data_IF_419739839768
#
_entry.id   IF_419739839768
#
_cell.length_a   1.000
_cell.length_b   1.000
_cell.length_c   1.000
_cell.angle_alpha   90.00
_cell.angle_beta   90.00
_cell.angle_gamma   90.00
#
_symmetry.space_group_name_H-M   'P 1'
#
loop_
_entity.id
_entity.type
_entity.pdbx_description
1 polymer ?
#
# COMPACT_ATOMS: atom_id res chain seq x y z
N UNK A 1 24.77 10.50 -12.09
CA UNK A 1 25.29 10.41 -11.25
C UNK A 1 24.84 10.28 -10.17
N UNK A 2 24.36 9.62 -9.19
CA UNK A 2 23.89 9.92 -7.65
C UNK A 2 24.37 10.43 -6.88
N UNK A 3 23.63 11.91 -6.09
CA UNK A 3 24.62 12.92 -5.11
C UNK A 3 24.67 11.77 -4.34
N UNK A 4 23.99 11.08 -3.78
CA UNK A 4 24.36 9.77 -2.42
C UNK A 4 25.65 9.33 -2.21
N UNK A 5 26.39 9.42 -3.34
CA UNK A 5 27.65 8.49 -3.81
C UNK A 5 28.59 9.46 -3.25
N UNK A 6 28.37 10.84 -3.27
CA UNK A 6 29.48 11.92 -2.98
C UNK A 6 29.80 11.72 -1.03
N UNK A 7 28.58 11.47 -0.91
CA UNK A 7 28.25 11.56 1.17
C UNK A 7 27.66 12.61 1.35
N UNK A 8 27.53 13.63 0.19
CA UNK A 8 26.18 14.69 0.91
C UNK A 8 24.73 14.12 1.47
N UNK A 9 24.95 14.83 2.50
CA UNK A 9 23.26 14.95 2.98
C UNK A 9 22.37 15.85 1.87
N UNK A 10 21.04 15.43 1.18
CA UNK A 10 20.09 15.73 0.14
C UNK A 10 19.03 15.27 0.58
N UNK A 11 18.24 17.05 1.09
CA UNK A 11 16.89 16.40 0.81
C UNK A 11 16.21 16.93 -0.47
N UNK A 12 15.11 16.14 -1.12
CA UNK A 12 14.64 16.62 -1.86
C UNK A 12 13.12 17.33 -1.52
N UNK A 13 12.98 18.94 -2.04
CA UNK A 13 11.80 19.72 -1.51
C UNK A 13 10.95 19.74 -2.58
N UNK A 14 9.35 19.36 -2.78
CA UNK A 14 8.96 18.95 -3.64
C UNK A 14 7.62 20.42 -4.04
N UNK A 15 7.80 21.17 -5.05
CA UNK A 15 6.40 22.27 -4.98
C UNK A 15 5.43 21.43 -5.24
N UNK A 16 4.68 22.58 -5.46
CA UNK A 16 2.77 22.17 -4.71
C UNK A 16 2.21 21.03 -6.08
N UNK A 17 2.77 21.56 -7.16
CA UNK A 17 2.15 20.51 -8.23
C UNK A 17 2.33 18.88 -7.89
N UNK A 18 3.08 18.61 -6.87
CA UNK A 18 3.43 17.05 -6.18
C UNK A 18 2.47 16.66 -5.21
N UNK A 19 1.55 17.60 -4.66
CA UNK A 19 0.30 17.69 -3.66
C UNK A 19 -0.80 16.83 -3.82
N UNK A 20 -0.98 17.09 -5.40
CA UNK A 20 -2.25 16.59 -6.35
C UNK A 20 -1.99 15.39 -6.89
N UNK A 21 -3.02 14.47 -6.73
CA UNK A 21 -3.22 12.77 -6.96
C UNK A 21 -2.26 12.89 -8.61
N UNK A 22 -2.49 13.55 -9.98
CA UNK A 22 -1.44 13.63 -10.72
C UNK A 22 -0.21 13.52 -10.76
N UNK A 23 0.87 14.70 -9.66
CA UNK A 23 1.94 14.71 -9.08
C UNK A 23 1.94 13.76 -8.29
N UNK A 24 1.56 13.31 -7.45
CA UNK A 24 1.76 12.13 -6.49
C UNK A 24 2.19 10.96 -6.79
N UNK A 25 1.64 10.36 -7.99
CA UNK A 25 2.82 8.93 -8.88
C UNK A 25 3.96 9.82 -8.67
N UNK A 26 4.39 10.93 -9.51
CA UNK A 26 5.77 11.27 -9.72
C UNK A 26 6.69 11.90 -8.11
N UNK A 27 5.96 11.99 -7.21
CA UNK A 27 6.26 12.31 -5.69
C UNK A 27 6.86 11.14 -5.36
N UNK A 28 6.31 9.90 -5.46
CA UNK A 28 6.57 8.42 -5.06
C UNK A 28 8.53 8.42 -5.21
N UNK A 29 9.20 8.91 -6.67
CA UNK A 29 10.47 9.16 -7.15
C UNK A 29 11.50 9.32 -6.40
N UNK A 30 11.18 10.52 -5.01
CA UNK A 30 11.21 11.65 -4.17
C UNK A 30 11.08 11.49 -3.10
N UNK A 31 10.76 9.89 -2.59
CA UNK A 31 10.46 9.27 -1.25
C UNK A 31 12.29 9.00 -0.06
N UNK A 32 12.45 9.75 0.55
CA UNK A 32 13.58 8.96 1.69
C UNK A 32 12.97 8.07 2.32
N UNK A 33 13.91 7.93 3.15
CA UNK A 33 13.80 7.25 4.43
C UNK A 33 14.73 8.47 5.99
N UNK A 34 13.72 8.74 6.91
CA UNK A 34 13.92 9.80 7.81
C UNK A 34 13.61 9.34 9.15
N UNK A 35 14.24 8.93 9.99
CA UNK A 35 13.99 8.81 11.32
C UNK A 35 13.02 6.84 11.00
N UNK A 36 14.01 6.32 10.09
CA UNK A 36 12.96 4.76 10.31
C UNK A 36 12.06 4.98 9.48
N UNK A 37 11.34 6.28 8.84
CA UNK A 37 10.20 6.45 8.02
C UNK A 37 10.35 7.05 7.14
N UNK A 38 9.59 6.26 6.00
CA UNK A 38 9.39 7.15 4.62
C UNK A 38 9.18 8.90 4.74
N UNK A 39 9.21 9.48 4.14
CA UNK A 39 9.50 10.76 4.17
C UNK A 39 9.40 11.69 2.67
N UNK A 40 8.82 12.33 2.55
CA UNK A 40 8.39 13.74 1.93
C UNK A 40 8.70 14.87 2.35
N UNK A 41 9.33 16.26 1.52
CA UNK A 41 9.13 17.59 1.62
C UNK A 41 8.78 17.96 0.38
N UNK A 42 7.93 19.03 0.68
CA UNK A 42 6.65 19.55 0.14
C UNK A 42 6.80 21.28 0.67
N UNK A 43 6.72 22.19 -0.53
CA UNK A 43 7.15 23.79 -0.20
C UNK A 43 5.34 24.20 -1.14
N UNK A 44 5.07 24.55 -0.41
CA UNK A 44 4.01 25.15 -0.31
C UNK A 44 4.10 27.08 -0.85
N UNK A 45 4.83 26.88 -2.18
CA UNK A 45 5.16 28.58 -2.21
C UNK A 45 4.38 29.55 -2.00
N UNK A 46 2.82 29.65 -2.28
CA UNK A 46 1.57 30.43 -2.11
C UNK A 46 1.55 30.52 -1.04
N UNK A 47 1.78 30.11 0.25
CA UNK A 47 1.44 30.47 1.74
C UNK A 47 2.79 30.17 2.44
N UNK A 48 4.02 30.62 1.86
CA UNK A 48 5.20 30.13 2.56
C UNK A 48 5.44 28.98 3.65
N UNK A 49 4.70 28.07 3.25
CA UNK A 49 4.53 26.46 3.87
C UNK A 49 5.66 25.76 3.60
N UNK A 50 6.30 25.09 4.61
CA UNK A 50 7.33 24.00 4.18
C UNK A 50 6.64 23.00 4.83
N UNK A 51 6.43 21.27 4.31
CA UNK A 51 5.51 20.53 4.82
C UNK A 51 6.39 19.05 4.73
N UNK A 52 6.32 18.12 5.84
CA UNK A 52 7.41 17.00 6.03
C UNK A 52 5.98 16.21 6.10
N UNK A 53 6.24 15.28 5.17
CA UNK A 53 5.16 14.40 5.46
C UNK A 53 5.77 13.00 6.01
N UNK A 54 5.57 12.52 7.25
CA UNK A 54 6.14 10.97 7.41
C UNK A 54 5.11 10.23 7.63
N UNK A 55 5.11 9.13 6.97
CA UNK A 55 4.26 7.81 6.32
C UNK A 55 4.26 6.63 7.18
N UNK A 56 3.15 6.35 7.81
CA UNK A 56 3.25 5.26 8.49
C UNK A 56 2.44 4.10 8.19
N UNK A 57 1.89 2.90 8.88
CA UNK A 57 1.45 1.91 8.40
C UNK A 57 0.20 2.38 8.32
N UNK A 58 -1.02 3.04 9.34
CA UNK A 58 -2.46 3.35 8.73
C UNK A 58 -2.78 5.14 8.88
N UNK A 59 -1.37 5.73 8.58
CA UNK A 59 -1.48 7.06 8.53
C UNK A 59 -0.41 7.60 8.08
N UNK A 60 -0.58 9.42 8.58
CA UNK A 60 0.77 10.32 8.08
C UNK A 60 0.76 11.06 9.10
N UNK A 61 2.20 11.30 9.52
CA UNK A 61 2.45 12.79 10.56
C UNK A 61 2.79 13.94 9.33
N UNK A 62 1.81 14.80 9.31
CA UNK A 62 2.47 16.22 8.56
C UNK A 62 2.90 17.15 9.60
N UNK A 63 4.46 17.44 9.74
CA UNK A 63 4.90 18.64 10.37
C UNK A 63 5.05 19.62 9.14
N UNK A 64 4.14 20.88 9.54
CA UNK A 64 4.04 22.24 8.75
C UNK A 64 5.06 22.91 9.45
N UNK A 65 6.05 23.73 8.92
CA UNK A 65 7.14 24.56 8.95
C UNK A 65 6.63 26.81 8.74
N UNK A 66 6.33 27.00 9.09
CA UNK A 66 6.06 28.30 9.04
C UNK A 66 7.15 29.53 9.31
N UNK A 67 6.92 30.70 8.71
CA UNK A 67 8.74 31.48 8.78
C UNK A 67 8.19 31.96 10.63
N UNK A 68 6.94 32.64 10.96
CA UNK A 68 7.23 33.30 12.12
C UNK A 68 6.78 32.12 13.41
N UNK A 69 6.16 30.80 13.29
CA UNK A 69 5.26 30.17 13.86
C UNK A 69 6.01 29.08 14.27
N UNK A 70 6.05 28.37 15.29
CA UNK A 70 7.02 27.23 15.75
C UNK A 70 6.12 25.81 15.11
N UNK A 71 6.84 25.17 14.69
CA UNK A 71 6.22 24.12 13.36
C UNK A 71 5.39 22.90 14.11
N UNK A 72 4.11 22.98 13.59
CA UNK A 72 2.89 22.13 13.84
C UNK A 72 2.88 20.94 13.60
N UNK A 73 2.79 19.91 14.28
CA UNK A 73 2.77 18.44 14.18
C UNK A 73 1.32 18.15 14.34
N UNK A 74 0.71 17.20 12.84
CA UNK A 74 -0.74 16.56 13.10
C UNK A 74 -0.82 15.58 12.62
N UNK A 75 -1.00 14.32 13.19
CA UNK A 75 -1.37 13.26 12.72
C UNK A 75 -2.74 12.44 11.72
N UNK A 76 -2.44 12.45 10.59
CA UNK A 76 -3.34 12.14 9.96
C UNK A 76 -3.93 10.35 9.46
N UNK A 77 -5.26 10.02 9.85
CA UNK A 77 -5.24 8.39 9.74
C UNK A 77 -5.54 8.18 8.41
N UNK A 78 -5.20 7.17 8.08
CA UNK A 78 -6.24 6.64 6.26
C UNK A 78 -6.80 6.47 6.34
N UNK A 79 -7.97 7.29 5.28
CA UNK A 79 -9.47 6.99 5.11
C UNK A 79 -9.73 6.25 4.71
N UNK A 80 -9.97 4.84 4.98
CA UNK A 80 -10.97 3.48 4.29
C UNK A 80 -12.19 3.60 3.95
N UNK A 81 -12.65 3.35 2.44
CA UNK A 81 -13.45 3.31 1.75
C UNK A 81 -13.75 1.59 1.16
N UNK A 82 -13.52 0.74 1.86
CA UNK A 82 -13.86 -0.31 1.51
C UNK A 82 -14.88 -0.85 0.05
N UNK A 83 -16.28 -0.13 0.67
CA UNK A 83 -17.00 -0.33 -0.59
C UNK A 83 -16.63 0.40 -1.73
N UNK A 84 -15.80 1.51 -1.88
CA UNK A 84 -15.58 2.16 -2.87
C UNK A 84 -14.61 1.51 -3.77
N UNK A 85 -13.83 0.88 -3.02
CA UNK A 85 -13.05 0.14 -3.95
C UNK A 85 -13.35 -1.47 -4.21
N UNK A 86 -14.38 -1.91 -3.57
CA UNK A 86 -15.07 -3.19 -4.51
C UNK A 86 -15.85 -2.71 -5.70
N UNK A 87 -16.47 -1.55 -5.33
CA UNK A 87 -16.97 -1.05 -6.62
C UNK A 87 -15.96 -0.17 -7.74
N UNK A 88 -14.87 -0.26 -7.30
CA UNK A 88 -13.78 0.16 -8.38
C UNK A 88 -12.86 -0.76 -9.02
N UNK A 89 -13.09 -2.31 -8.40
CA UNK A 89 -12.91 -3.41 -9.17
C UNK A 89 -13.90 -4.18 -10.37
N UNK A 90 -15.04 -3.61 -9.82
CA UNK A 90 -16.00 -4.09 -10.77
C UNK A 90 -16.14 -3.04 -12.17
N UNK A 91 -16.11 -1.93 -11.77
CA UNK A 91 -16.27 -0.85 -12.98
C UNK A 91 -14.51 -1.38 -13.76
N UNK A 92 -13.38 -1.63 -13.32
CA UNK A 92 -12.47 -1.97 -13.70
C UNK A 92 -12.43 -3.31 -14.95
N UNK A 93 -13.26 -4.37 -14.16
CA UNK A 93 -13.44 -5.51 -14.74
C UNK A 93 -14.61 -5.19 -15.75
N UNK A 94 -15.41 -4.70 -15.86
CA UNK A 94 -16.32 -4.21 -16.77
C UNK A 94 -16.24 -3.30 -17.91
N UNK A 95 -14.69 -2.26 -17.41
CA UNK A 95 -13.84 -1.63 -18.39
C UNK A 95 -12.76 -2.48 -19.46
N UNK A 96 -12.76 -3.63 -18.94
CA UNK A 96 -11.92 -4.67 -19.28
C UNK A 96 -10.31 -4.30 -19.48
N UNK A 97 -9.77 -3.49 -17.89
CA UNK A 97 -8.66 -3.26 -17.78
C UNK A 97 -7.94 -4.33 -17.70
N UNK A 98 -6.70 -4.38 -18.28
CA UNK A 98 -5.71 -5.51 -18.25
C UNK A 98 -5.46 -6.01 -17.23
N UNK A 99 -4.47 -5.53 -16.08
CA UNK A 99 -4.35 -5.79 -15.32
C UNK A 99 -5.49 -6.80 -14.16
N UNK A 100 -6.16 -6.21 -14.36
CA UNK A 100 -7.90 -6.73 -13.50
C UNK A 100 -8.27 -7.80 -14.14
N UNK A 101 -8.47 -7.83 -15.62
CA UNK A 101 -8.53 -8.93 -16.67
C UNK A 101 -7.60 -10.47 -16.40
N UNK A 102 -6.56 -10.11 -16.19
CA UNK A 102 -5.28 -11.10 -16.10
C UNK A 102 -5.35 -11.45 -14.43
N UNK A 103 -5.77 -11.05 -13.75
CA UNK A 103 -5.90 -11.07 -12.19
C UNK A 103 -7.42 -12.43 -11.86
N UNK A 104 -8.35 -11.82 -12.88
CA UNK A 104 -9.85 -12.51 -12.99
C UNK A 104 -9.48 -14.06 -14.03
N UNK A 105 -8.54 -13.61 -14.40
CA UNK A 105 -8.41 -14.92 -15.16
C UNK A 105 -8.12 -15.55 -14.27
N UNK A 106 -6.75 -15.52 -13.67
CA UNK A 106 -6.50 -16.40 -12.65
C UNK A 106 -7.21 -16.81 -11.73
N UNK A 107 -8.28 -15.67 -10.69
CA UNK A 107 -9.15 -16.15 -9.81
C UNK A 107 -10.05 -17.43 -10.76
N UNK A 108 -10.36 -17.29 -11.74
CA UNK A 108 -11.63 -18.04 -12.23
C UNK A 108 -10.66 -19.98 -12.34
N UNK A 109 -9.56 -19.62 -12.64
CA UNK A 109 -8.42 -20.76 -12.60
C UNK A 109 -8.69 -21.66 -11.34
N UNK A 110 -9.20 -20.92 -10.20
CA UNK A 110 -9.34 -21.70 -8.87
C UNK A 110 -10.99 -21.74 -8.65
N UNK A 111 -11.38 -21.45 -9.64
CA UNK A 111 -12.95 -21.18 -9.40
C UNK A 111 -13.62 -19.79 -8.25
N UNK A 112 -12.95 -18.73 -8.60
CA UNK A 112 -13.02 -17.30 -7.57
C UNK A 112 -13.16 -16.68 -8.69
N UNK A 113 -14.25 -15.94 -8.28
CA UNK A 113 -14.88 -14.54 -8.30
C UNK A 113 -14.06 -13.28 -7.56
N UNK A 114 -13.18 -12.31 -8.43
CA UNK A 114 -12.36 -11.25 -7.91
C UNK A 114 -13.64 -10.14 -7.51
N UNK A 115 -15.06 -10.00 -8.21
CA UNK A 115 -15.88 -9.11 -7.30
C UNK A 115 -16.08 -9.68 -6.11
N UNK A 116 -16.32 -10.88 -6.02
CA UNK A 116 -16.23 -11.42 -4.32
C UNK A 116 -15.10 -11.86 -3.57
N UNK A 117 -13.84 -10.92 -4.01
CA UNK A 117 -13.10 -11.13 -3.01
C UNK A 117 -13.26 -10.97 -1.47
N UNK A 118 -11.76 -11.49 -1.26
CA UNK A 118 -12.51 -11.51 0.60
C UNK A 118 -12.44 -10.09 1.53
N UNK A 119 -13.19 -9.51 1.94
CA UNK A 119 -13.35 -7.89 2.96
C UNK A 119 -12.26 -7.73 3.24
N UNK A 120 -11.45 -8.64 3.84
CA UNK A 120 -10.44 -7.94 4.46
C UNK A 120 -9.52 -7.47 3.66
N UNK A 121 -9.26 -7.88 2.45
CA UNK A 121 -8.33 -7.21 1.05
C UNK A 121 -8.28 -6.10 1.18
N UNK A 122 -9.10 -5.25 1.67
CA UNK A 122 -9.48 -3.53 1.30
C UNK A 122 -9.49 -3.04 2.89
N UNK A 123 -9.18 -3.87 3.92
CA UNK A 123 -8.49 -2.94 4.93
C UNK A 123 -7.47 -2.66 4.98
N UNK A 124 -7.35 -1.57 6.20
CA UNK A 124 -5.93 -1.52 6.25
C UNK A 124 -5.19 -0.58 5.43
N UNK A 125 -5.00 -0.51 4.25
CA UNK A 125 -4.52 0.19 2.96
C UNK A 125 -3.36 0.75 3.67
N UNK A 126 -2.19 0.49 2.79
CA UNK A 126 -1.24 1.48 3.24
C UNK A 126 -0.69 2.97 2.64
N UNK A 127 -0.57 3.71 3.07
CA UNK A 127 -0.53 4.92 2.57
C UNK A 127 0.18 4.89 1.13
N UNK A 128 1.13 4.31 0.78
CA UNK A 128 1.54 4.51 -0.48
C UNK A 128 0.51 4.22 -1.38
N UNK A 129 -0.44 3.40 -1.49
CA UNK A 129 -1.38 3.28 -2.43
C UNK A 129 -1.77 4.39 -3.29
N UNK A 130 -1.65 5.54 -2.63
CA UNK A 130 -1.74 7.01 -3.49
C UNK A 130 -0.76 7.78 -3.99
N UNK A 131 0.17 6.75 -4.21
CA UNK A 131 1.85 7.09 -4.99
C UNK A 131 1.86 5.73 -6.23
N UNK A 132 0.55 5.75 -6.85
CA UNK A 132 0.36 4.87 -7.59
C UNK A 132 1.42 3.57 -7.98
N UNK A 133 1.03 3.14 -6.23
CA UNK A 133 1.14 1.47 -6.19
C UNK A 133 -0.11 0.67 -6.22
N UNK A 134 -0.37 -0.30 -7.13
CA UNK A 134 -1.40 -1.40 -7.38
C UNK A 134 -1.37 -2.46 -6.00
N UNK A 135 -1.34 -1.78 -5.15
CA UNK A 135 -1.38 -2.44 -3.54
C UNK A 135 -2.57 -3.33 -3.91
N UNK A 136 -3.60 -2.89 -4.24
CA UNK A 136 -5.28 -3.93 -3.74
C UNK A 136 -4.87 -4.95 -5.04
N UNK A 137 -4.06 -5.24 -5.95
CA UNK A 137 -3.98 -5.78 -6.85
C UNK A 137 -2.94 -6.93 -6.32
N UNK A 138 -2.15 -6.70 -5.95
CA UNK A 138 -1.21 -7.16 -5.37
C UNK A 138 -1.59 -8.42 -4.17
N UNK A 139 -2.10 -7.34 -3.33
CA UNK A 139 -2.98 -8.17 -2.23
C UNK A 139 -3.86 -9.19 -2.56
N UNK A 140 -4.78 -9.19 -3.58
CA UNK A 140 -5.42 -10.50 -3.87
C UNK A 140 -4.45 -11.52 -5.05
N UNK A 141 -3.63 -10.52 -5.77
CA UNK A 141 -2.45 -11.71 -6.40
C UNK A 141 -2.21 -12.81 -5.58
N UNK A 142 -1.62 -11.98 -4.46
CA UNK A 142 -0.99 -12.45 -2.86
C UNK A 142 -1.55 -13.83 -2.77
N UNK A 143 -3.01 -13.51 -2.11
CA UNK A 143 -3.71 -14.34 -1.90
C UNK A 143 -4.05 -15.48 -2.99
N UNK A 144 -4.25 -15.49 -4.06
CA UNK A 144 -4.61 -16.45 -5.06
C UNK A 144 -2.69 -17.40 -5.05
N UNK A 145 -2.23 -16.96 -4.77
CA UNK A 145 -0.56 -17.68 -4.75
C UNK A 145 -0.70 -18.22 -3.60
N UNK A 146 -0.81 -17.77 -2.03
CA UNK A 146 -0.21 -18.30 -0.74
C UNK A 146 -1.37 -18.71 0.10
N UNK A 147 -2.77 -18.34 -0.41
CA UNK A 147 -4.05 -18.95 0.35
C UNK A 147 -4.06 -20.39 0.44
N UNK A 148 -4.41 -20.93 1.75
CA UNK A 148 -4.59 -22.40 1.82
C UNK A 148 -3.48 -23.59 2.34
N UNK A 149 -2.40 -22.54 1.92
CA UNK A 149 -0.86 -23.63 2.17
C UNK A 149 0.18 -22.74 3.13
N UNK A 150 1.24 -23.18 3.81
CA UNK A 150 1.95 -22.68 4.83
C UNK A 150 2.75 -21.68 4.02
N UNK A 151 3.49 -20.51 4.64
CA UNK A 151 4.04 -19.59 3.74
C UNK A 151 5.14 -19.09 4.35
N UNK A 152 6.67 -18.59 4.31
CA UNK A 152 7.73 -17.94 5.05
C UNK A 152 7.58 -16.82 4.64
N UNK A 153 8.03 -15.65 5.58
CA UNK A 153 8.46 -14.56 5.62
C UNK A 153 9.50 -14.32 4.34
N UNK A 154 10.05 -14.89 3.89
CA UNK A 154 11.26 -14.79 2.68
C UNK A 154 9.91 -15.12 1.38
N UNK A 155 9.55 -16.06 1.42
CA UNK A 155 8.21 -16.20 -0.03
C UNK A 155 7.89 -15.19 -0.03
N UNK A 156 7.17 -14.52 1.18
CA UNK A 156 6.46 -13.73 0.89
C UNK A 156 6.82 -12.07 0.91
N UNK A 157 8.30 -11.88 1.62
CA UNK A 157 9.11 -10.63 0.59
C UNK A 157 9.85 -11.12 -0.42
N UNK A 158 10.06 -12.10 -1.30
CA UNK A 158 10.50 -12.29 -2.56
C UNK A 158 8.92 -11.88 -3.23
N UNK A 159 7.67 -12.01 -3.33
CA UNK A 159 6.34 -11.59 -3.84
C UNK A 159 6.51 -10.14 -4.17
N UNK A 160 6.61 -9.74 -3.10
CA UNK A 160 6.08 -8.24 -3.06
C UNK A 160 7.33 -7.64 -3.25
N UNK A 161 8.98 -7.96 -3.20
CA UNK A 161 10.56 -7.46 -4.16
C UNK A 161 10.06 -7.52 -5.65
N UNK A 162 9.84 -8.51 -6.25
CA UNK A 162 9.36 -8.91 -7.29
C UNK A 162 7.99 -7.88 -8.25
N UNK A 163 7.07 -7.96 -7.24
CA UNK A 163 6.00 -6.67 -7.88
C UNK A 163 5.97 -5.35 -7.83
N UNK A 164 7.40 -5.24 -7.01
CA UNK A 164 7.73 -3.28 -6.96
C UNK A 164 8.75 -3.22 -7.12
N UNK A 165 8.93 -2.55 -8.54
CA UNK A 165 10.33 -2.28 -8.96
C UNK A 165 11.08 -1.05 -8.15
N UNK A 166 12.27 -1.10 -8.09
CA UNK A 166 12.82 -0.30 -7.52
C UNK A 166 13.07 1.42 -8.19
N UNK A 167 12.73 1.04 -9.61
CA UNK A 167 12.77 2.61 -10.76
C UNK A 167 11.63 3.34 -9.83
N UNK A 168 10.42 2.87 -9.31
CA UNK A 168 9.86 3.87 -8.62
C UNK A 168 10.20 4.65 -7.88
N UNK A 169 11.21 3.96 -7.08
CA UNK A 169 11.70 4.62 -5.39
C UNK A 169 13.66 4.90 -5.84
N UNK A 170 13.58 5.65 -6.93
CA UNK A 170 15.17 5.59 -6.90
C UNK A 170 15.88 5.66 -5.82
N UNK A 171 15.40 6.64 -4.74
CA UNK A 171 16.13 7.36 -3.67
C UNK A 171 16.29 6.20 -2.63
N UNK A 172 15.54 5.60 -2.77
CA UNK A 172 15.10 4.51 -1.18
C UNK A 172 16.76 3.24 -2.03
N UNK A 173 16.87 2.84 -0.35
CA UNK A 173 17.93 1.59 -0.80
C UNK A 173 16.97 0.44 -1.63
N UNK A 174 17.97 0.00 -2.26
CA UNK A 174 16.89 -1.03 -3.13
C UNK A 174 16.61 -2.39 -2.26
N UNK A 175 14.86 -2.61 -2.75
CA UNK A 175 14.05 -3.26 -2.42
C UNK A 175 13.48 -2.87 -1.26
N UNK A 176 13.22 -1.67 -0.53
CA UNK A 176 13.01 -1.29 0.67
C UNK A 176 11.19 -0.98 0.44
N UNK A 177 10.69 -0.92 -0.68
CA UNK A 177 9.01 -0.66 -0.87
C UNK A 177 8.76 -1.55 -0.81
N UNK A 178 9.17 -3.14 -1.41
CA UNK A 178 9.15 -4.32 -0.96
C UNK A 178 8.75 -4.99 0.50
N UNK A 179 9.84 -4.82 1.34
CA UNK A 179 10.08 -5.01 2.20
C UNK A 179 9.08 -4.47 2.81
N UNK A 180 8.67 -3.15 2.90
CA UNK A 180 7.48 -2.65 3.94
C UNK A 180 6.52 -2.72 3.55
N UNK A 181 5.93 -2.68 2.21
CA UNK A 181 4.50 -3.42 1.37
C UNK A 181 4.40 -5.05 2.12
N UNK A 182 5.23 -5.93 2.35
CA UNK A 182 5.62 -7.09 2.63
C UNK A 182 5.06 -7.53 4.24
N UNK A 183 5.76 -6.28 4.99
CA UNK A 183 5.39 -5.97 6.31
C UNK A 183 4.55 -5.84 6.67
N UNK A 184 3.90 -4.89 6.28
CA UNK A 184 2.41 -4.40 6.76
C UNK A 184 1.33 -5.34 6.00
N UNK A 185 1.54 -5.82 5.19
CA UNK A 185 0.75 -7.30 4.74
C UNK A 185 0.56 -8.27 5.90
N UNK A 186 1.56 -8.67 6.22
CA UNK A 186 1.65 -9.53 7.09
C UNK A 186 1.16 -9.22 8.61
N UNK A 187 1.25 -8.10 9.23
CA UNK A 187 0.39 -7.37 9.86
C UNK A 187 -0.78 -7.29 10.15
N UNK A 188 -1.44 -7.18 8.53
CA UNK A 188 -3.16 -6.98 8.24
C UNK A 188 -3.40 -8.68 8.53
N UNK A 189 -3.01 -9.51 8.07
CA UNK A 189 -3.36 -10.63 8.24
C UNK A 189 -3.25 -11.59 9.47
N UNK A 190 -2.50 -10.84 10.61
CA UNK A 190 -2.13 -10.97 11.87
C UNK A 190 -2.66 -10.58 12.45
N UNK A 191 -3.20 -9.65 12.55
CA UNK A 191 -4.47 -8.79 13.18
C UNK A 191 -5.78 -9.00 12.89
N UNK A 192 -5.86 -9.44 11.67
CA UNK A 192 -7.17 -10.19 11.59
C UNK A 192 -7.30 -11.85 11.86
N UNK A 193 -6.69 -12.43 12.52
CA UNK A 193 -6.33 -14.02 12.05
C UNK A 193 -6.38 -14.48 11.67
N UNK A 194 -6.27 -14.15 10.28
CA UNK A 194 -6.05 -15.20 9.10
C UNK A 194 -4.80 -16.09 9.88
N UNK A 195 -3.75 -15.76 9.93
CA UNK A 195 -3.02 -16.30 9.75
C UNK A 195 -1.87 -16.57 11.63
N UNK A 196 -1.28 -17.18 11.86
CA UNK A 196 -0.34 -17.44 12.96
C UNK A 196 1.27 -17.42 12.28
N UNK A 197 2.04 -17.31 13.02
CA UNK A 197 3.73 -17.57 12.85
C UNK A 197 3.84 -18.61 14.45
N UNK A 198 4.50 -19.64 13.29
CA UNK A 198 4.79 -20.64 14.50
C UNK A 198 6.45 -20.63 14.96
N UNK A 199 7.18 -20.30 13.93
CA UNK A 199 8.76 -19.96 14.25
C UNK A 199 9.18 -19.10 13.96
N UNK A 200 9.36 -18.67 14.00
CA UNK A 200 9.15 -16.88 13.90
C UNK A 200 9.55 -16.56 12.10
N UNK A 201 9.58 -17.42 11.24
CA UNK A 201 9.82 -17.57 10.10
C UNK A 201 8.74 -18.06 8.78
N UNK A 202 7.93 -18.87 9.70
CA UNK A 202 6.57 -19.71 8.86
C UNK A 202 5.68 -19.11 9.93
N UNK A 203 4.50 -19.01 8.34
CA UNK A 203 3.10 -18.90 8.90
C UNK A 203 2.43 -19.72 8.70
N UNK A 204 1.38 -20.39 9.18
CA UNK A 204 0.23 -21.47 8.80
C UNK A 204 -1.09 -20.41 8.95
N UNK A 205 -1.76 -20.86 8.02
CA UNK A 205 -3.47 -20.16 8.00
C UNK A 205 -4.25 -21.12 9.24
N UNK A 206 -4.44 -20.09 10.06
CA UNK A 206 -5.66 -20.45 10.89
C UNK A 206 -7.23 -20.48 10.50
N UNK A 207 -7.76 -19.77 9.53
CA UNK A 207 -8.72 -19.37 8.85
C UNK A 207 -8.35 -19.25 7.19
N UNK A 208 -9.12 -20.10 7.00
CA UNK A 208 -9.64 -19.07 4.88
C UNK A 208 -10.46 -18.18 4.79
N UNK A 209 -9.98 -17.01 4.14
CA UNK A 209 -10.57 -16.23 4.11
C UNK A 209 -11.98 -16.57 2.99
N UNK A 210 -13.60 -15.60 3.44
CA UNK A 210 -14.48 -16.07 2.51
C UNK A 210 -14.36 -15.26 1.07
N UNK A 211 -14.17 -15.99 -0.07
CA UNK A 211 -14.65 -15.91 -1.32
C UNK A 211 -16.10 -15.71 -1.60
N UNK A 212 -17.15 -14.45 -1.81
CA UNK A 212 -18.20 -14.78 -2.30
C UNK A 212 -18.20 -14.85 -3.67
N UNK A 213 -19.61 -15.72 -4.52
CA UNK A 213 -20.00 -15.74 -5.45
C UNK A 213 -19.51 -14.59 -6.43
N UNK A 214 -19.97 -13.68 -5.97
CA UNK A 214 -20.30 -12.42 -6.74
C UNK A 214 -20.32 -11.37 -5.73
N UNK A 215 -20.26 -9.95 -6.57
CA UNK A 215 -20.73 -8.54 -5.70
C UNK A 215 -22.01 -8.34 -4.92
N UNK A 216 -22.99 -9.29 -5.20
CA UNK A 216 -24.32 -8.31 -4.68
C UNK A 216 -24.34 -9.10 -3.37
N UNK A 217 -23.92 -10.65 -3.25
CA UNK A 217 -23.96 -11.44 -2.27
C UNK A 217 -22.37 -10.79 -0.99
N UNK A 218 -21.70 -10.04 -1.92
CA UNK A 218 -20.16 -9.85 -0.90
C UNK A 218 -21.05 -8.68 -0.15
N UNK A 219 -21.90 -7.32 -0.91
CA UNK A 219 -22.10 -6.14 -0.64
C UNK A 219 -23.62 -6.58 0.35
N UNK A 220 -24.52 -7.59 0.26
CA UNK A 220 -25.12 -7.96 1.09
C UNK A 220 -24.89 -8.52 2.34
N UNK A 221 -23.91 -8.92 2.79
CA UNK A 221 -23.00 -9.70 4.01
C UNK A 221 -22.11 -8.67 4.49
N UNK A 222 -22.57 -7.33 4.55
CA UNK A 222 -22.20 -5.99 5.36
C UNK A 222 -21.74 -6.54 6.57
N UNK A 223 -20.66 -6.72 6.52
CA UNK A 223 -20.22 -7.22 7.94
C UNK A 223 -20.24 -6.04 9.08
N UNK A 224 -20.93 -5.39 9.83
CA UNK A 224 -20.58 -5.27 11.23
C UNK A 224 -18.86 -5.13 11.16
N UNK A 225 -17.99 -4.47 10.44
CA UNK A 225 -16.62 -4.30 11.11
C UNK A 225 -16.80 -2.79 11.70
N UNK A 226 -16.95 -2.49 12.60
CA UNK A 226 -16.70 -1.27 13.56
C UNK A 226 -14.80 -1.26 13.97
#
# INVERSE_FOLDING_TARGET
MMYHARGWQVTWVLGHRYWHPEGKIQARKFLSIEDHRLTLWHLQTTVGELVRIQFGNEGRWLTRFQHDDPPTQTWQAESTYPQRQIRQIAISLQKRVQPWMTLQAAAYQQGRNLNGSPWFVHSRPHVLRHFGIPELQLRLKWLLIFEGQPFTATANRQFWQAALPNIWTPLLPAGTLGKMMAAHWLQVLLAEGFVVQEDGCRYQWQRLPVWFADLERKLAMKKDFA
#
